data_IF_547843301831
#
_entry.id   IF_547843301831
#
_cell.length_a   1.000
_cell.length_b   1.000
_cell.length_c   1.000
_cell.angle_alpha   90.00
_cell.angle_beta   90.00
_cell.angle_gamma   90.00
#
_symmetry.space_group_name_H-M   'P 1'
#
loop_
_entity.id
_entity.type
_entity.pdbx_description
1 polymer ?
#
# COMPACT_ATOMS: atom_id res chain seq x y z
N UNK A 1 5.21 -40.75 17.46
CA UNK A 1 4.54 -40.66 16.47
C UNK A 1 3.65 -39.47 17.19
N UNK A 2 2.94 -39.55 18.43
CA UNK A 2 2.00 -38.69 18.92
C UNK A 2 2.62 -36.86 18.66
N UNK A 3 3.48 -37.00 19.28
CA UNK A 3 4.05 -35.83 19.46
C UNK A 3 4.41 -34.68 18.02
N UNK A 4 4.42 -35.50 17.27
CA UNK A 4 5.21 -34.49 16.00
C UNK A 4 3.77 -34.29 15.77
N UNK A 5 2.62 -34.83 15.25
CA UNK A 5 1.32 -34.71 14.92
C UNK A 5 0.61 -34.09 15.91
N UNK A 6 0.53 -33.52 16.71
CA UNK A 6 0.16 -32.52 17.74
C UNK A 6 1.08 -31.35 17.53
N UNK A 7 2.22 -30.95 16.95
CA UNK A 7 2.58 -30.22 16.79
C UNK A 7 3.01 -29.68 15.45
N UNK A 8 1.93 -30.47 14.11
CA UNK A 8 1.58 -30.49 12.73
C UNK A 8 0.26 -29.87 13.17
N UNK A 9 -0.84 -29.75 14.10
CA UNK A 9 -1.87 -30.00 14.00
C UNK A 9 -2.34 -28.25 14.83
N UNK A 10 -1.31 -28.05 15.78
CA UNK A 10 -1.17 -27.21 16.22
C UNK A 10 -0.45 -25.49 15.58
N UNK A 11 0.11 -25.97 14.59
CA UNK A 11 0.88 -24.99 13.79
C UNK A 11 -0.51 -24.23 12.60
N UNK A 12 -0.74 -25.49 12.11
CA UNK A 12 -2.41 -25.80 11.94
C UNK A 12 -3.44 -24.88 12.16
N UNK A 13 -3.94 -25.14 13.39
CA UNK A 13 -4.51 -24.38 14.09
C UNK A 13 -4.42 -22.30 14.13
N UNK A 14 -3.30 -22.31 14.51
CA UNK A 14 -2.22 -21.08 14.81
C UNK A 14 -2.67 -20.39 13.25
N UNK A 15 -1.86 -20.63 11.79
CA UNK A 15 -1.84 -20.18 10.73
C UNK A 15 -3.45 -20.10 10.63
N UNK A 16 -4.09 -20.90 10.78
CA UNK A 16 -6.05 -20.64 10.34
C UNK A 16 -6.40 -19.44 11.09
N UNK A 17 -6.05 -19.14 12.31
CA UNK A 17 -6.84 -18.19 13.31
C UNK A 17 -6.16 -16.75 12.48
N UNK A 18 -4.32 -16.77 12.47
CA UNK A 18 -3.40 -15.62 11.87
C UNK A 18 -4.43 -15.25 10.27
N UNK A 19 -4.84 -16.15 9.61
CA UNK A 19 -5.53 -15.38 8.48
C UNK A 19 -6.49 -15.32 8.54
N UNK A 20 -7.67 -15.56 9.75
CA UNK A 20 -9.00 -15.26 9.81
C UNK A 20 -8.51 -13.31 10.90
N UNK A 21 -7.64 -13.28 11.80
CA UNK A 21 -7.29 -12.37 12.15
C UNK A 21 -7.14 -11.07 10.97
N UNK A 22 -6.16 -11.40 10.38
CA UNK A 22 -6.32 -10.40 8.69
C UNK A 22 -6.86 -9.95 8.18
N UNK A 23 -8.00 -10.91 7.94
CA UNK A 23 -9.09 -10.84 6.93
C UNK A 23 -10.25 -9.98 7.92
N UNK A 24 -10.66 -9.93 8.98
CA UNK A 24 -11.06 -9.33 10.26
C UNK A 24 -10.56 -7.47 9.86
N UNK A 25 -9.09 -8.08 10.03
CA UNK A 25 -8.56 -6.47 10.25
C UNK A 25 -8.72 -5.95 9.18
N UNK A 26 -8.66 -6.67 7.84
CA UNK A 26 -8.72 -6.13 6.52
C UNK A 26 -9.96 -5.55 6.58
N UNK A 27 -11.07 -5.81 6.31
CA UNK A 27 -12.03 -5.55 6.53
C UNK A 27 -12.61 -4.38 6.93
N UNK A 28 -12.01 -4.38 8.81
CA UNK A 28 -11.93 -3.29 9.37
C UNK A 28 -11.06 -1.62 8.45
N UNK A 29 -10.01 -2.13 8.01
CA UNK A 29 -9.40 -0.99 7.23
C UNK A 29 -9.76 -0.34 6.02
N UNK A 30 -10.61 -1.31 5.34
CA UNK A 30 -11.19 -0.81 3.95
C UNK A 30 -12.51 -0.02 4.33
N UNK A 31 -13.09 -0.12 5.56
CA UNK A 31 -14.65 0.14 5.80
C UNK A 31 -13.78 2.19 6.63
N UNK A 32 -12.83 1.92 7.22
CA UNK A 32 -12.26 3.33 7.66
C UNK A 32 -11.60 3.71 7.04
N UNK A 33 -10.61 3.34 6.04
CA UNK A 33 -9.93 4.44 5.23
C UNK A 33 -9.92 4.22 4.00
N UNK A 34 -10.77 3.61 3.83
CA UNK A 34 -11.03 3.54 2.25
C UNK A 34 -12.35 3.84 1.80
N UNK A 35 -13.50 3.82 2.74
CA UNK A 35 -15.17 4.07 2.81
C UNK A 35 -16.09 2.98 2.17
N UNK A 36 -15.14 1.81 2.48
CA UNK A 36 -15.54 1.03 1.50
C UNK A 36 -16.29 -0.48 2.37
N UNK A 37 -17.90 0.39 3.17
CA UNK A 37 -18.67 -0.48 3.90
C UNK A 37 -19.05 -1.38 3.42
N UNK A 38 -19.75 -2.06 4.26
CA UNK A 38 -20.18 -3.65 4.21
C UNK A 38 -21.53 -3.33 2.89
N UNK A 39 -22.22 -2.58 2.95
CA UNK A 39 -23.36 -2.02 1.86
C UNK A 39 -22.24 -1.86 0.40
N UNK A 40 -21.11 -0.94 0.53
CA UNK A 40 -20.24 -0.32 -0.80
C UNK A 40 -20.31 -2.22 -1.33
N UNK A 41 -19.19 -2.80 -0.40
CA UNK A 41 -18.57 -4.21 -1.15
C UNK A 41 -19.51 -5.02 -1.61
N UNK A 42 -20.70 -4.96 -0.66
CA UNK A 42 -22.10 -6.35 -1.46
C UNK A 42 -22.25 -5.44 -2.78
N UNK A 43 -22.86 -4.09 -2.89
CA UNK A 43 -22.93 -3.69 -4.29
C UNK A 43 -21.93 -4.14 -5.69
N UNK A 44 -20.29 -4.20 -4.88
CA UNK A 44 -19.37 -4.21 -6.17
C UNK A 44 -19.41 -5.14 -6.14
N UNK A 45 -19.12 -6.39 -5.33
CA UNK A 45 -18.70 -7.40 -5.52
C UNK A 45 -20.14 -8.81 -5.84
N UNK A 46 -21.12 -8.23 -5.26
CA UNK A 46 -22.59 -8.99 -5.64
C UNK A 46 -22.65 -9.98 -4.54
N UNK A 47 -21.30 -10.28 -3.30
CA UNK A 47 -21.48 -10.57 -2.19
C UNK A 47 -22.11 -10.19 -1.21
N UNK A 48 -23.46 -11.01 -0.33
CA UNK A 48 -24.58 -10.92 1.17
C UNK A 48 -23.78 -10.21 1.93
N UNK A 49 -24.76 -8.83 2.28
CA UNK A 49 -24.15 -8.14 3.67
C UNK A 49 -24.38 -9.49 5.16
N UNK A 50 -24.75 -10.30 4.86
CA UNK A 50 -24.30 -11.15 5.95
C UNK A 50 -23.41 -12.43 5.79
N UNK A 51 -23.13 -12.49 4.60
CA UNK A 51 -21.74 -13.16 4.21
C UNK A 51 -20.37 -11.92 4.75
N UNK A 52 -20.48 -10.94 4.38
CA UNK A 52 -19.47 -9.97 4.74
C UNK A 52 -19.36 -9.51 6.37
N UNK A 53 -20.90 -9.41 6.92
CA UNK A 53 -20.89 -9.32 8.20
C UNK A 53 -19.70 -10.72 8.75
N UNK A 54 -20.16 -11.57 8.63
CA UNK A 54 -19.90 -12.70 9.30
C UNK A 54 -18.41 -12.81 8.56
N UNK A 55 -17.61 -12.22 8.09
CA UNK A 55 -16.75 -12.53 7.62
C UNK A 55 -15.66 -11.58 8.25
N UNK A 56 -16.51 -10.42 8.76
CA UNK A 56 -15.75 -9.21 9.73
C UNK A 56 -15.66 -9.77 11.08
N UNK A 57 -16.50 -10.90 11.63
CA UNK A 57 -16.62 -11.04 12.77
C UNK A 57 -15.85 -13.08 13.33
N UNK A 58 -14.63 -13.09 12.01
CA UNK A 58 -14.09 -14.30 12.43
C UNK A 58 -14.71 -15.97 11.37
N UNK A 59 -15.15 -15.67 11.23
CA UNK A 59 -16.01 -16.76 9.70
C UNK A 59 -14.48 -16.70 8.89
N UNK A 60 -14.30 -17.81 8.75
CA UNK A 60 -13.33 -18.15 7.74
C UNK A 60 -14.14 -17.80 6.27
N UNK A 61 -13.45 -16.86 5.25
CA UNK A 61 -13.66 -16.61 4.06
C UNK A 61 -13.51 -17.51 2.55
N UNK A 62 -13.72 -18.40 2.27
CA UNK A 62 -13.82 -18.80 0.99
C UNK A 62 -13.40 -18.13 -0.12
N UNK A 63 -12.04 -19.19 -0.57
CA UNK A 63 -11.08 -18.63 -1.79
C UNK A 63 -11.83 -17.46 -2.58
N UNK A 64 -13.03 -17.92 -3.56
CA UNK A 64 -13.97 -17.50 -3.87
C UNK A 64 -14.50 -15.50 -3.93
N UNK A 65 -14.58 -16.42 -2.93
CA UNK A 65 -15.53 -14.91 -2.16
C UNK A 65 -14.03 -13.93 -1.80
N UNK A 66 -12.51 -14.31 -1.06
CA UNK A 66 -11.48 -13.43 -1.38
C UNK A 66 -11.08 -13.04 -2.67
N UNK A 67 -11.06 -13.62 -3.97
CA UNK A 67 -10.77 -12.98 -5.26
C UNK A 67 -12.22 -12.32 -5.22
N UNK A 68 -12.72 -12.31 -5.20
CA UNK A 68 -14.05 -11.07 -5.37
C UNK A 68 -13.58 -9.89 -4.47
N UNK A 69 -13.25 -10.07 -3.40
CA UNK A 69 -13.29 -8.50 -2.19
C UNK A 69 -11.79 -8.63 -3.40
N UNK A 70 -10.93 -8.92 -3.19
CA UNK A 70 -9.39 -8.39 -4.07
C UNK A 70 -9.64 -7.54 -5.16
N UNK A 71 -10.32 -7.93 -5.84
CA UNK A 71 -10.43 -7.02 -7.27
C UNK A 71 -11.16 -5.50 -7.03
N UNK A 72 -11.74 -5.21 -5.67
CA UNK A 72 -11.94 -3.99 -5.41
C UNK A 72 -11.45 -3.45 -4.16
N UNK A 73 -11.03 -4.07 -3.52
CA UNK A 73 -9.65 -3.99 -2.09
C UNK A 73 -9.00 -3.73 -3.02
N UNK A 74 -7.95 -2.27 -2.22
CA UNK A 74 -6.73 -1.43 -2.78
C UNK A 74 -5.96 -2.59 -2.55
N UNK A 75 -4.49 -2.82 -3.30
CA UNK A 75 -3.20 -4.01 -3.23
C UNK A 75 -2.76 -3.81 -1.64
N UNK A 76 -2.82 -2.80 -1.32
CA UNK A 76 -1.96 -2.97 0.26
C UNK A 76 -2.68 -3.39 1.37
N UNK A 77 -4.33 -3.62 1.11
CA UNK A 77 -5.08 -4.45 2.25
C UNK A 77 -5.40 -5.69 1.49
N UNK A 78 -4.63 -6.12 0.19
CA UNK A 78 -5.07 -7.81 -0.02
C UNK A 78 -3.85 -7.74 0.23
N UNK A 79 -2.60 -6.81 0.09
CA UNK A 79 -0.90 -7.47 0.50
C UNK A 79 -0.91 -7.94 2.16
N UNK A 80 -1.96 -7.45 2.93
CA UNK A 80 -2.39 -7.83 4.25
C UNK A 80 -2.54 -9.01 4.67
N UNK A 81 -3.34 -9.56 3.61
CA UNK A 81 -3.69 -11.10 3.82
C UNK A 81 -2.57 -12.07 3.71
N UNK A 82 -1.68 -11.66 2.28
CA UNK A 82 -0.69 -12.90 2.47
C UNK A 82 0.52 -12.57 3.37
N UNK A 83 0.84 -11.96 3.92
CA UNK A 83 1.64 -11.46 4.90
C UNK A 83 2.02 -12.35 5.47
N UNK A 84 1.56 -13.58 6.07
CA UNK A 84 1.38 -14.55 6.65
C UNK A 84 2.84 -15.56 5.83
N UNK A 85 2.16 -15.58 4.38
CA UNK A 85 2.83 -16.09 3.38
C UNK A 85 4.16 -15.46 2.93
N UNK A 86 4.56 -14.50 3.08
CA UNK A 86 5.51 -13.46 2.78
C UNK A 86 5.55 -12.93 1.52
N UNK A 87 4.23 -12.80 1.25
CA UNK A 87 3.86 -12.58 0.07
C UNK A 87 3.04 -10.85 -0.20
N UNK A 88 3.37 -10.27 -1.38
CA UNK A 88 2.72 -9.07 -1.61
C UNK A 88 2.22 -8.43 -2.46
N UNK A 89 1.41 -7.77 -2.66
CA UNK A 89 0.27 -7.20 -4.17
C UNK A 89 0.81 -6.03 -4.53
N UNK A 90 1.70 -5.77 -5.38
CA UNK A 90 2.40 -5.34 -6.43
C UNK A 90 1.46 -4.43 -7.50
N UNK A 91 1.12 -3.45 -7.82
CA UNK A 91 0.50 -3.43 -9.01
C UNK A 91 1.70 -3.09 -10.28
N UNK A 92 1.70 -3.72 -11.47
CA UNK A 92 3.00 -3.79 -12.25
C UNK A 92 2.78 -2.13 -13.39
N UNK A 93 1.46 -2.07 -12.66
CA UNK A 93 1.07 -0.22 -13.45
C UNK A 93 1.08 1.07 -13.24
N UNK A 94 1.36 0.67 -11.57
CA UNK A 94 1.76 1.84 -10.94
C UNK A 94 2.94 3.27 -11.41
N UNK A 95 2.14 3.90 -11.50
CA UNK A 95 3.29 5.62 -11.79
C UNK A 95 3.94 5.80 -11.22
N UNK A 96 3.71 4.43 -9.59
CA UNK A 96 4.29 5.48 -8.64
C UNK A 96 6.31 5.47 -8.72
N UNK A 97 6.21 4.39 -9.12
CA UNK A 97 7.73 4.17 -9.67
C UNK A 97 8.51 5.67 -10.68
N UNK A 98 7.29 6.04 -11.54
CA UNK A 98 7.50 7.32 -12.40
C UNK A 98 7.54 8.48 -11.62
N UNK A 99 6.81 8.45 -10.60
CA UNK A 99 6.84 9.70 -9.26
C UNK A 99 8.16 9.47 -8.12
N UNK A 100 8.58 8.57 -8.02
CA UNK A 100 9.75 8.13 -7.15
C UNK A 100 11.08 8.56 -8.15
N UNK A 101 11.08 8.37 -9.23
CA UNK A 101 11.69 8.54 -10.69
C UNK A 101 11.89 9.79 -10.85
N UNK A 102 11.01 10.59 -11.00
CA UNK A 102 10.74 12.43 -11.22
C UNK A 102 11.23 12.90 -9.62
N UNK A 103 10.85 12.63 -8.37
CA UNK A 103 11.70 13.00 -7.48
C UNK A 103 13.23 12.90 -7.81
N UNK A 104 13.70 11.85 -7.83
CA UNK A 104 15.24 11.62 -8.24
C UNK A 104 15.50 12.45 -9.17
N UNK A 105 15.16 12.47 -10.36
CA UNK A 105 15.58 13.45 -11.79
C UNK A 105 15.54 15.20 -11.26
N UNK A 106 14.59 15.69 -10.45
CA UNK A 106 14.21 17.17 -9.68
C UNK A 106 15.54 17.43 -8.84
N UNK A 107 15.55 16.51 -7.96
CA UNK A 107 16.73 16.35 -6.68
C UNK A 107 18.06 16.40 -7.28
N UNK A 108 18.47 15.72 -8.22
CA UNK A 108 19.54 15.01 -8.99
C UNK A 108 19.96 16.56 -9.38
N UNK A 109 18.90 16.86 -10.15
CA UNK A 109 18.92 18.20 -11.30
C UNK A 109 19.01 19.30 -10.17
N UNK A 110 18.79 19.80 -8.99
CA UNK A 110 18.83 20.91 -8.18
C UNK A 110 20.31 20.65 -7.94
N UNK A 111 20.66 19.23 -7.53
CA UNK A 111 22.10 19.23 -6.92
C UNK A 111 23.33 19.75 -7.85
N UNK A 112 23.01 19.23 -9.31
CA UNK A 112 24.03 19.67 -10.36
C UNK A 112 23.89 21.12 -10.55
N UNK A 113 22.69 21.65 -10.63
CA UNK A 113 22.11 23.13 -10.62
C UNK A 113 22.94 23.69 -9.80
N UNK A 114 23.07 23.43 -8.31
CA UNK A 114 23.53 23.88 -7.31
C UNK A 114 25.13 24.33 -7.41
N UNK A 115 25.62 23.04 -8.05
CA UNK A 115 27.26 22.86 -8.05
C UNK A 115 27.85 23.84 -8.75
N UNK A 116 27.23 24.03 -10.08
CA UNK A 116 27.63 24.24 -11.37
C UNK A 116 26.91 26.24 -11.11
N UNK A 117 26.52 26.76 -10.19
CA UNK A 117 25.86 27.98 -10.38
C UNK A 117 27.17 28.58 -8.95
N UNK A 118 27.93 27.89 -8.02
CA UNK A 118 28.86 27.67 -7.12
C UNK A 118 30.06 27.65 -7.19
N UNK A 119 30.33 27.20 -8.90
CA UNK A 119 31.41 26.85 -9.62
C UNK A 119 32.61 28.50 -9.30
N UNK A 120 31.68 29.91 -9.82
CA UNK A 120 32.44 30.99 -9.68
C UNK A 120 32.59 31.22 -8.15
N UNK A 121 32.56 30.52 -7.04
CA UNK A 121 32.23 31.00 -5.99
C UNK A 121 31.35 32.23 -5.12
N UNK A 122 30.56 32.35 -6.19
CA UNK A 122 29.50 33.44 -5.79
C UNK A 122 28.11 32.96 -6.56
N UNK A 123 27.02 33.16 -5.50
CA UNK A 123 25.76 32.83 -5.72
C UNK A 123 24.89 33.93 -6.24
N UNK A 124 24.74 34.61 -7.28
CA UNK A 124 23.75 36.22 -7.68
C UNK A 124 22.89 35.62 -7.20
N UNK A 125 22.17 37.05 -7.20
CA UNK A 125 20.18 37.00 -6.69
C UNK A 125 19.41 36.05 -7.88
N UNK A 126 19.81 36.27 -8.99
CA UNK A 126 18.99 35.44 -10.12
C UNK A 126 19.05 33.85 -10.12
N UNK A 127 20.61 33.32 -9.93
CA UNK A 127 20.78 32.10 -9.73
C UNK A 127 20.26 31.30 -7.99
N UNK A 128 19.92 32.16 -6.98
CA UNK A 128 19.11 31.66 -5.85
C UNK A 128 17.71 32.05 -6.33
N UNK A 129 17.62 32.34 -6.77
CA UNK A 129 15.87 32.53 -7.91
C UNK A 129 15.71 31.56 -8.28
N UNK A 130 16.12 31.47 -9.28
CA UNK A 130 15.80 29.60 -10.08
C UNK A 130 16.53 28.52 -9.57
N UNK A 131 17.63 28.36 -8.31
CA UNK A 131 17.35 27.62 -7.26
C UNK A 131 16.24 27.09 -6.34
N UNK A 132 15.67 27.99 -6.02
CA UNK A 132 14.19 28.27 -5.13
C UNK A 132 13.00 27.94 -6.44
N UNK A 133 13.05 28.46 -7.57
CA UNK A 133 12.15 27.76 -8.26
C UNK A 133 12.36 25.91 -8.29
N UNK A 134 13.63 25.46 -8.61
CA UNK A 134 13.70 24.47 -8.53
C UNK A 134 13.58 23.08 -7.06
N UNK A 135 13.90 23.80 -6.09
CA UNK A 135 13.61 23.53 -4.76
C UNK A 135 12.21 23.47 -4.86
N UNK A 136 11.49 24.02 -4.79
CA UNK A 136 9.52 24.54 -4.75
C UNK A 136 9.30 23.03 -5.76
N UNK A 137 9.88 22.95 -6.87
CA UNK A 137 9.43 21.62 -7.74
C UNK A 137 9.45 20.22 -7.27
N UNK A 138 11.08 20.46 -6.58
CA UNK A 138 11.14 19.17 -5.25
C UNK A 138 10.28 19.00 -4.32
N UNK A 139 9.90 20.08 -3.74
CA UNK A 139 9.03 19.93 -2.36
C UNK A 139 7.66 19.47 -3.46
N UNK A 140 6.92 19.99 -4.43
CA UNK A 140 5.81 19.73 -4.68
C UNK A 140 5.99 17.96 -5.12
N UNK A 141 6.93 17.43 -5.69
CA UNK A 141 6.48 16.20 -5.82
C UNK A 141 7.13 15.58 -4.76
N UNK A 142 7.97 15.49 -3.74
CA UNK A 142 7.81 14.97 -2.96
C UNK A 142 6.69 15.12 -1.94
N UNK A 143 6.01 15.80 -1.90
CA UNK A 143 4.45 15.70 -1.67
C UNK A 143 3.84 15.28 -1.65
N UNK A 144 3.78 14.46 -3.45
CA UNK A 144 2.62 13.69 -3.82
C UNK A 144 3.18 12.68 -3.74
N UNK A 145 4.93 12.20 -3.89
CA UNK A 145 5.35 11.06 -3.42
C UNK A 145 4.86 10.04 -1.92
N UNK A 146 4.96 11.66 -1.51
CA UNK A 146 4.96 11.06 0.28
C UNK A 146 3.14 10.64 0.56
N UNK A 147 2.24 11.19 -0.23
CA UNK A 147 0.86 10.74 -0.14
C UNK A 147 0.16 10.28 -0.54
N UNK A 148 1.18 10.07 -2.03
CA UNK A 148 0.49 8.33 -2.78
C UNK A 148 0.87 6.67 -1.58
#
# INVERSE_FOLDING_TARGET
MNERVNTIMSNLDREQRDVVDRQERVLRLAERDHGLSISVLSAETGLSESSLRSYKTGTAMPLHNAVKLASVLPDHLVSLWFEPAGKVVIDRASDEDALLDQLLLESTGYSAEHVERRADGVICPRDKEALRDRARRVAAVATKVACS
#
